data_IF_154959091135
#
_entry.id   IF_154959091135
#
_cell.length_a   1.000
_cell.length_b   1.000
_cell.length_c   1.000
_cell.angle_alpha   90.00
_cell.angle_beta   90.00
_cell.angle_gamma   90.00
#
_symmetry.space_group_name_H-M   'P 1'
#
loop_
_entity.id
_entity.type
_entity.pdbx_description
1 polymer ?
#
# COMPACT_ATOMS: atom_id res chain seq x y z
N UNK A 1 -11.93 -9.13 6.13
CA UNK A 1 -10.21 -9.56 6.77
C UNK A 1 -9.32 -8.25 6.85
N UNK A 2 -8.23 -7.86 7.57
CA UNK A 2 -7.49 -6.86 7.31
C UNK A 2 -5.87 -7.22 7.69
N UNK A 3 -5.34 -6.25 7.26
CA UNK A 3 -3.71 -5.86 7.85
C UNK A 3 -3.47 -4.65 8.11
N UNK A 4 -2.83 -4.56 9.26
CA UNK A 4 -2.44 -3.29 10.00
C UNK A 4 -0.77 -3.07 9.93
N UNK A 5 -0.12 -1.93 9.77
CA UNK A 5 1.05 -1.82 9.83
C UNK A 5 1.52 -0.63 10.25
N UNK A 6 2.35 -0.33 11.00
CA UNK A 6 3.12 0.99 11.61
C UNK A 6 4.19 0.71 10.10
N UNK A 7 3.62 2.15 9.27
CA UNK A 7 4.93 2.54 8.69
C UNK A 7 5.75 2.98 8.99
N UNK A 8 6.94 2.77 8.87
CA UNK A 8 8.33 3.65 8.63
C UNK A 8 9.21 4.12 7.97
N UNK A 9 9.87 4.89 7.64
CA UNK A 9 11.12 5.31 6.79
C UNK A 9 12.03 3.79 6.46
N UNK A 10 12.48 2.88 7.36
CA UNK A 10 12.89 1.71 6.89
C UNK A 10 12.30 1.02 6.03
N UNK A 11 11.01 0.92 5.98
CA UNK A 11 10.14 0.08 5.17
C UNK A 11 10.23 0.77 3.89
N UNK A 12 10.14 2.21 3.60
CA UNK A 12 10.01 2.74 2.33
C UNK A 12 11.39 2.40 1.75
N UNK A 13 12.60 2.98 2.56
CA UNK A 13 13.65 2.46 2.25
C UNK A 13 13.99 1.10 1.56
N UNK A 14 13.50 0.66 2.61
CA UNK A 14 13.97 -1.10 2.15
C UNK A 14 12.91 -1.42 0.97
N UNK A 15 11.79 -0.98 0.24
CA UNK A 15 11.00 -1.33 -0.57
C UNK A 15 11.68 -0.17 -1.44
N UNK A 16 12.23 0.97 -1.81
CA UNK A 16 13.10 1.46 -2.97
C UNK A 16 14.13 0.85 -3.41
N UNK A 17 15.17 0.32 -2.83
CA UNK A 17 16.15 -0.82 -2.95
C UNK A 17 15.63 -1.79 -3.13
N UNK A 18 14.55 -2.78 -3.56
CA UNK A 18 13.75 -3.68 -4.08
C UNK A 18 13.14 -3.64 -5.26
N UNK A 19 12.45 -2.36 -5.73
CA UNK A 19 11.83 -1.88 -6.47
C UNK A 19 12.74 -1.27 -7.64
N UNK A 20 13.76 -0.75 -7.24
CA UNK A 20 13.82 0.42 -7.98
C UNK A 20 13.70 1.92 -8.03
N UNK A 21 12.39 1.97 -7.40
CA UNK A 21 11.81 3.23 -7.56
C UNK A 21 12.59 4.47 -6.53
N UNK A 22 13.79 5.59 -7.26
CA UNK A 22 14.22 6.33 -6.37
C UNK A 22 13.63 7.76 -6.50
N UNK A 23 12.83 7.74 -6.56
CA UNK A 23 11.79 9.32 -6.19
C UNK A 23 12.56 9.46 -5.72
N UNK A 24 12.54 10.94 -5.27
CA UNK A 24 13.42 11.67 -4.17
C UNK A 24 11.92 11.90 -3.57
N UNK A 25 10.72 12.08 -3.68
CA UNK A 25 9.72 11.87 -2.69
C UNK A 25 9.80 11.15 -1.66
N UNK A 26 10.22 10.26 -1.85
CA UNK A 26 10.36 8.91 -0.84
C UNK A 26 11.10 9.20 0.55
N UNK A 27 12.44 9.93 -0.10
CA UNK A 27 13.63 9.86 0.70
C UNK A 27 13.77 10.85 1.49
N UNK A 28 13.41 12.32 0.85
CA UNK A 28 13.53 13.65 1.28
C UNK A 28 12.61 14.36 1.49
N UNK A 29 12.50 14.93 3.46
CA UNK A 29 11.45 15.10 4.06
C UNK A 29 10.94 16.37 3.80
N UNK A 30 11.73 17.47 3.57
CA UNK A 30 12.30 18.34 3.35
C UNK A 30 11.63 19.26 1.54
N UNK A 31 12.26 18.02 0.63
CA UNK A 31 11.38 18.08 -0.73
C UNK A 31 9.95 17.74 -0.41
N UNK A 32 9.52 17.17 0.18
CA UNK A 32 8.47 16.43 0.33
C UNK A 32 7.00 17.45 0.71
N UNK A 33 7.89 18.02 2.01
CA UNK A 33 6.64 19.20 2.74
C UNK A 33 6.78 20.01 2.02
N UNK A 34 7.80 20.81 0.63
CA UNK A 34 7.75 21.64 0.04
C UNK A 34 6.65 21.32 -1.19
N UNK A 35 6.40 20.21 -1.29
CA UNK A 35 5.52 19.24 -2.46
C UNK A 35 4.13 19.40 -1.89
N UNK A 36 3.80 19.74 -0.52
CA UNK A 36 2.78 20.23 0.74
C UNK A 36 2.16 18.50 1.00
N UNK A 37 3.26 17.51 0.93
CA UNK A 37 2.62 16.35 2.13
C UNK A 37 3.45 16.94 3.69
N UNK A 38 2.76 15.76 4.59
CA UNK A 38 3.41 15.77 5.91
C UNK A 38 4.70 15.36 6.29
N UNK A 39 5.84 15.24 5.14
CA UNK A 39 6.99 14.15 5.17
C UNK A 39 6.76 13.53 3.78
N UNK A 40 8.02 12.27 3.73
CA UNK A 40 8.22 11.30 3.41
C UNK A 40 7.39 10.30 2.71
N UNK A 41 6.87 9.88 1.08
CA UNK A 41 5.69 9.26 1.12
C UNK A 41 6.10 7.39 0.98
N UNK A 42 4.97 6.60 1.39
CA UNK A 42 4.97 5.49 0.72
C UNK A 42 4.89 5.11 -0.61
N UNK A 43 5.77 3.98 -1.05
CA UNK A 43 5.53 4.20 -2.80
C UNK A 43 4.11 3.44 -2.66
N UNK A 44 3.05 3.76 -3.56
CA UNK A 44 2.23 3.48 -4.17
C UNK A 44 1.88 2.03 -4.13
N UNK A 45 3.31 1.24 -5.49
CA UNK A 45 3.19 -0.25 -5.67
C UNK A 45 3.17 -1.30 -3.93
N UNK A 46 4.10 -0.31 -3.09
CA UNK A 46 4.06 -0.76 -1.90
C UNK A 46 2.62 -1.27 -0.77
N UNK A 47 1.88 -0.13 -1.28
CA UNK A 47 0.62 -0.30 -0.54
C UNK A 47 -0.01 -1.37 -1.26
N UNK A 48 -0.22 -1.51 -2.37
CA UNK A 48 -0.60 -2.87 -3.33
C UNK A 48 0.23 -4.17 -2.87
N UNK A 49 1.45 -4.19 -2.30
CA UNK A 49 2.22 -5.37 -1.89
C UNK A 49 1.50 -6.15 -0.49
N UNK A 50 0.21 -4.83 0.46
CA UNK A 50 -0.13 -4.88 1.49
C UNK A 50 -1.83 -5.39 1.05
N UNK A 51 -2.26 -5.28 -0.07
CA UNK A 51 -3.45 -5.70 -0.11
C UNK A 51 -2.97 -7.26 -1.50
N UNK A 52 -1.54 -7.29 -1.91
CA UNK A 52 -1.85 -8.24 -2.38
C UNK A 52 -1.43 -9.99 -1.26
N UNK A 53 -0.98 -9.63 -0.32
CA UNK A 53 -0.97 -10.32 1.32
C UNK A 53 -2.40 -10.96 1.61
N UNK A 54 -3.27 -9.82 1.46
CA UNK A 54 -4.33 -10.26 2.02
C UNK A 54 -5.07 -11.34 0.39
N UNK A 55 -4.79 -10.96 -0.61
CA UNK A 55 -4.73 -11.82 -1.73
C UNK A 55 -4.77 -13.61 -1.56
N UNK A 56 -3.32 -12.89 -1.22
CA UNK A 56 -2.63 -14.06 -1.16
C UNK A 56 -3.26 -15.42 0.46
N UNK A 57 -3.63 -14.78 1.09
CA UNK A 57 -4.39 -15.36 2.43
C UNK A 57 -5.66 -15.45 2.12
N UNK A 58 -6.47 -14.72 1.66
CA UNK A 58 -7.83 -15.71 1.18
C UNK A 58 -7.73 -16.37 -0.15
N UNK A 59 -6.96 -16.50 -0.57
CA UNK A 59 -7.27 -17.69 -2.23
C UNK A 59 -5.80 -18.69 -2.02
N UNK A 60 -4.83 -18.37 -0.83
CA UNK A 60 -4.39 -19.58 -1.10
C UNK A 60 -3.27 -19.48 -2.26
N UNK A 61 -3.18 -20.84 -2.36
CA UNK A 61 -2.05 -21.24 -3.98
C UNK A 61 -2.47 -20.72 -5.12
N UNK A 62 -4.11 -20.36 -4.98
CA UNK A 62 -4.45 -20.34 -6.43
C UNK A 62 -4.34 -18.32 -6.56
N UNK A 63 -3.88 -17.78 -5.80
CA UNK A 63 -3.51 -16.15 -6.12
C UNK A 63 -2.08 -16.56 -6.97
N UNK A 64 -1.43 -17.33 -6.93
CA UNK A 64 -0.04 -16.87 -7.28
C UNK A 64 -0.54 -17.24 -9.24
N UNK A 65 -1.38 -17.94 -9.50
CA UNK A 65 -1.43 -18.04 -10.94
C UNK A 65 -2.72 -17.55 -11.18
N UNK A 66 -3.61 -17.25 -10.35
CA UNK A 66 -5.40 -16.55 -10.83
C UNK A 66 -5.33 -15.17 -10.36
N UNK A 67 -4.55 -14.52 -9.61
CA UNK A 67 -4.60 -13.69 -8.71
C UNK A 67 -4.88 -12.59 -9.57
N UNK A 68 -6.04 -11.91 -9.35
CA UNK A 68 -6.48 -10.40 -9.76
C UNK A 68 -6.39 -9.56 -8.76
N UNK A 69 -5.32 -8.52 -8.93
CA UNK A 69 -5.29 -7.32 -7.72
C UNK A 69 -5.52 -5.71 -9.29
N UNK A 70 -6.09 -5.49 -7.91
CA UNK A 70 -6.62 -3.71 -8.92
C UNK A 70 -6.91 -2.90 -7.69
N UNK A 71 -5.95 -1.58 -7.66
CA UNK A 71 -5.34 -1.03 -6.98
C UNK A 71 -5.60 0.46 -7.06
N UNK A 72 -6.26 1.91 -7.01
CA UNK A 72 -6.00 3.35 -7.22
C UNK A 72 -5.47 3.66 -5.87
N UNK A 73 -4.71 3.94 -5.83
CA UNK A 73 -4.08 5.41 -4.81
C UNK A 73 -4.63 6.74 -4.66
N UNK A 74 -5.06 6.98 -3.74
CA UNK A 74 -6.53 8.08 -3.98
C UNK A 74 -5.68 9.24 -2.42
N UNK A 75 -4.78 8.49 -1.77
CA UNK A 75 -4.05 9.56 -0.93
C UNK A 75 -2.67 9.49 -0.44
N UNK A 76 -2.12 9.89 0.26
CA UNK A 76 -0.47 9.84 0.63
C UNK A 76 -0.62 9.12 2.27
N UNK A 77 0.74 8.08 2.39
CA UNK A 77 0.71 7.50 3.81
C UNK A 77 2.52 8.02 3.79
N UNK A 78 2.63 8.44 5.19
CA UNK A 78 3.75 9.31 5.69
C UNK A 78 4.22 7.99 7.11
N UNK A 79 5.66 7.94 7.15
CA UNK A 79 6.24 7.27 8.43
C UNK A 79 5.32 7.61 9.62
N UNK A 80 5.43 6.25 10.12
CA UNK A 80 4.98 6.97 11.70
C UNK A 80 2.88 6.97 11.16
N UNK A 81 2.54 6.83 10.29
CA UNK A 81 1.20 6.92 10.42
C UNK A 81 1.21 4.89 10.57
N UNK A 82 -0.04 4.48 11.48
CA UNK A 82 -0.60 3.25 10.99
C UNK A 82 -1.92 2.89 9.51
N UNK A 83 -1.00 2.09 9.31
CA UNK A 83 -1.67 1.77 8.05
C UNK A 83 -2.35 0.40 8.13
N UNK A 84 -3.91 1.14 7.47
CA UNK A 84 -4.66 -0.35 7.68
C UNK A 84 -5.48 -0.94 6.50
N UNK A 85 -5.17 -1.85 5.46
CA UNK A 85 -6.22 -2.48 4.79
C UNK A 85 -6.63 -3.48 4.85
N UNK A 86 -7.88 -3.32 4.27
CA UNK A 86 -9.03 -4.48 4.33
C UNK A 86 -9.58 -4.70 3.28
N UNK A 87 -10.23 -5.93 2.99
CA UNK A 87 -10.65 -6.72 1.84
C UNK A 87 -12.25 -7.21 2.97
N UNK A 88 -13.60 -6.65 2.51
CA UNK A 88 -14.97 -7.24 2.61
C UNK A 88 -14.92 -8.87 1.90
N UNK A 89 -15.94 -9.64 1.79
CA UNK A 89 -16.77 -10.78 1.88
C UNK A 89 -17.09 -10.88 0.54
N UNK A 90 -17.09 -9.84 -0.38
CA UNK A 90 -16.84 -9.67 -2.07
C UNK A 90 -15.27 -9.24 -2.93
N UNK A 91 -14.65 -9.22 -2.08
CA UNK A 91 -13.36 -8.61 -2.31
C UNK A 91 -13.34 -7.50 -2.55
N UNK A 92 -14.30 -6.34 -2.07
CA UNK A 92 -13.61 -4.93 -2.17
C UNK A 92 -12.72 -4.72 -1.23
N UNK A 93 -11.30 -3.66 -1.77
CA UNK A 93 -10.27 -3.29 -1.35
C UNK A 93 -10.63 -2.01 -0.41
N UNK A 94 -10.52 -1.57 0.89
CA UNK A 94 -10.21 -0.52 1.53
C UNK A 94 -8.99 -0.17 1.83
N UNK A 95 -8.24 0.75 1.79
CA UNK A 95 -7.38 1.02 2.62
C UNK A 95 -7.24 2.64 3.40
N UNK A 96 -7.05 2.48 4.90
CA UNK A 96 -6.33 3.90 5.37
C UNK A 96 -5.44 4.25 6.30
N UNK A 97 -4.96 5.59 5.97
CA UNK A 97 -3.82 6.04 7.21
C UNK A 97 -4.09 7.01 7.56
N UNK A 98 -4.15 7.81 8.77
CA UNK A 98 -4.20 8.58 9.37
C UNK A 98 -5.96 9.25 9.43
N UNK A 99 -6.05 8.22 9.37
CA UNK A 99 -8.24 8.52 9.38
C UNK A 99 -8.22 8.73 8.01
N UNK A 100 -7.68 9.02 7.04
CA UNK A 100 -8.20 8.98 5.37
C UNK A 100 -8.01 7.69 4.71
N UNK A 101 -9.01 7.91 3.87
CA UNK A 101 -8.78 6.50 2.66
C UNK A 101 -7.84 7.00 1.81
N UNK A 102 -6.61 5.93 1.48
CA UNK A 102 -5.35 5.89 0.89
C UNK A 102 -5.61 4.91 -0.23
N UNK A 103 -6.26 3.87 -0.10
CA UNK A 103 -6.62 3.19 -0.97
C UNK A 103 -7.60 2.57 -1.75
N UNK A 104 -7.96 2.28 -2.71
CA UNK A 104 -9.35 1.39 -2.90
C UNK A 104 -9.54 0.82 -4.58
N UNK A 105 -10.00 -0.27 -4.49
CA UNK A 105 -9.74 -1.46 -5.38
C UNK A 105 -10.51 -2.68 -5.15
N UNK A 106 -9.67 -3.45 -5.84
CA UNK A 106 -10.49 -5.24 -5.49
C UNK A 106 -9.44 -6.50 -5.73
N UNK A 107 -10.04 -7.50 -4.93
CA UNK A 107 -9.06 -8.50 -4.60
C UNK A 107 -10.06 -9.48 -5.24
N UNK A 108 -9.54 -10.94 -6.55
CA UNK A 108 -10.84 -11.54 -6.73
C UNK A 108 -9.49 -12.62 -7.93
N UNK A 109 -10.20 -13.75 -8.02
CA UNK A 109 -9.44 -14.49 -8.94
C UNK A 109 -10.00 -14.66 -10.74
N UNK A 110 -9.15 -14.94 -11.43
CA UNK A 110 -9.08 -14.76 -12.96
C UNK A 110 -10.02 -16.21 -13.18
N UNK A 111 -10.98 -16.20 -14.19
CA UNK A 111 -11.78 -17.46 -14.73
C UNK A 111 -10.62 -18.23 -15.54
#
# INVERSE_FOLDING_TARGET
MERTLEITQEMIDGYGRINGDNDIIHYDHAYAVDRGFRGTLLHGPHMTAFAADLGARRHGKEWLTRGKLHTKWIGPVCPGDTFVAAIDDEGTLTASSGGATTMVGSISLTD
#
